data_IF_720441579447
#
_entry.id   IF_720441579447
#
_cell.length_a   1.000
_cell.length_b   1.000
_cell.length_c   1.000
_cell.angle_alpha   90.00
_cell.angle_beta   90.00
_cell.angle_gamma   90.00
#
_symmetry.space_group_name_H-M   'P 1'
#
loop_
_entity.id
_entity.type
_entity.pdbx_description
1 polymer ?
#
# COMPACT_ATOMS: atom_id res chain seq x y z
N UNK A 1 4.12 -31.77 -5.18
CA UNK A 1 3.29 -31.10 -4.00
C UNK A 1 1.70 -31.07 -4.90
N UNK A 2 0.47 -31.26 -4.38
CA UNK A 2 -0.90 -30.45 -5.21
C UNK A 2 -0.65 -29.07 -5.16
N UNK A 3 -1.40 -27.81 -6.40
CA UNK A 3 -1.55 -27.10 -5.93
C UNK A 3 -2.25 -26.23 -5.14
N UNK A 4 -1.72 -25.56 -3.68
CA UNK A 4 -2.79 -24.94 -2.84
C UNK A 4 -3.80 -24.19 -3.62
N UNK A 5 -5.19 -24.58 -3.03
CA UNK A 5 -6.63 -23.71 -3.90
C UNK A 5 -7.53 -23.48 -2.54
N UNK A 6 -8.37 -22.38 -2.94
CA UNK A 6 -9.22 -21.89 -2.22
C UNK A 6 -9.77 -23.17 -1.29
N UNK A 7 -9.71 -23.07 0.02
CA UNK A 7 -9.98 -24.19 0.75
C UNK A 7 -11.92 -24.42 0.52
N UNK A 8 -12.48 -23.21 -0.40
CA UNK A 8 -14.01 -22.91 -0.07
C UNK A 8 -14.40 -23.81 -1.79
N UNK A 9 -13.16 -24.03 -2.61
CA UNK A 9 -13.85 -25.34 -3.75
C UNK A 9 -13.57 -26.70 -3.45
N UNK A 10 -13.20 -27.13 -2.13
CA UNK A 10 -13.09 -28.43 -2.19
C UNK A 10 -14.14 -28.74 -0.99
N UNK A 11 -13.88 -29.85 -0.41
CA UNK A 11 -14.23 -30.76 1.05
C UNK A 11 -14.24 -30.34 1.91
N UNK A 12 -14.64 -29.43 3.10
CA UNK A 12 -13.98 -29.50 4.14
C UNK A 12 -13.10 -30.10 4.61
N UNK A 13 -12.00 -29.33 5.43
CA UNK A 13 -10.61 -29.79 5.81
C UNK A 13 -10.48 -28.81 6.68
N UNK A 14 -9.84 -28.70 7.64
CA UNK A 14 -9.40 -27.98 8.42
C UNK A 14 -7.65 -27.53 8.31
N UNK A 15 -6.87 -28.54 7.97
CA UNK A 15 -5.58 -28.31 7.32
C UNK A 15 -5.55 -27.64 6.02
N UNK A 16 -6.73 -27.71 4.87
CA UNK A 16 -7.02 -26.91 3.66
C UNK A 16 -6.76 -25.84 3.94
N UNK A 17 -7.98 -25.16 5.45
CA UNK A 17 -7.79 -23.46 5.53
C UNK A 17 -6.27 -23.08 5.86
N UNK A 18 -6.04 -24.23 6.49
CA UNK A 18 -4.52 -23.42 7.28
C UNK A 18 -3.07 -23.53 5.46
N UNK A 19 -3.57 -24.29 5.14
CA UNK A 19 -2.62 -24.60 3.78
C UNK A 19 -2.90 -23.76 2.83
N UNK A 20 -4.06 -22.87 2.57
CA UNK A 20 -4.38 -21.82 1.68
C UNK A 20 -3.97 -20.80 2.58
N UNK A 21 -4.16 -20.28 3.60
CA UNK A 21 -3.63 -19.19 4.95
C UNK A 21 -1.97 -18.93 4.44
N UNK A 22 -1.21 -20.07 4.50
CA UNK A 22 -0.14 -19.95 4.42
C UNK A 22 0.63 -19.23 3.06
N UNK A 23 -0.32 -20.70 1.84
CA UNK A 23 -0.22 -19.92 0.94
C UNK A 23 -0.57 -18.65 0.10
N UNK A 24 -1.63 -17.75 0.46
CA UNK A 24 -1.39 -16.71 0.96
C UNK A 24 -0.87 -15.66 1.26
N UNK A 25 -0.12 -16.21 2.51
CA UNK A 25 0.69 -15.40 3.12
C UNK A 25 1.87 -15.10 2.76
N UNK A 26 2.76 -16.68 2.15
CA UNK A 26 4.13 -16.85 1.73
C UNK A 26 4.57 -16.06 0.38
N UNK A 27 3.42 -16.11 -0.60
CA UNK A 27 3.07 -15.48 -1.80
C UNK A 27 2.83 -14.04 -2.21
N UNK A 28 1.56 -13.72 -1.37
CA UNK A 28 1.20 -12.73 -2.05
C UNK A 28 0.76 -11.77 -0.59
N UNK A 29 0.33 -11.41 1.04
CA UNK A 29 0.20 -10.80 1.89
C UNK A 29 1.67 -9.88 1.76
N UNK A 30 2.63 -10.50 2.29
CA UNK A 30 4.14 -9.75 2.52
C UNK A 30 4.47 -8.83 1.54
N UNK A 31 3.68 -9.05 -0.08
CA UNK A 31 4.44 -7.93 -1.14
C UNK A 31 2.90 -7.21 -1.22
N UNK A 32 2.12 -6.90 -0.79
CA UNK A 32 1.06 -5.96 -0.27
C UNK A 32 1.57 -5.67 0.64
N UNK A 33 1.43 -5.66 2.16
CA UNK A 33 2.60 -5.14 3.20
C UNK A 33 3.51 -4.27 2.45
N UNK A 34 4.81 -4.76 1.81
CA UNK A 34 5.57 -4.19 0.95
C UNK A 34 5.30 -2.83 0.26
N UNK A 35 4.41 -3.44 -0.61
CA UNK A 35 3.69 -2.54 -1.53
C UNK A 35 3.18 -1.16 -0.97
N UNK A 36 2.19 -1.20 0.14
CA UNK A 36 2.10 -0.09 1.02
C UNK A 36 2.49 0.61 1.22
N UNK A 37 3.51 0.12 2.28
CA UNK A 37 4.72 0.96 2.56
C UNK A 37 5.71 1.36 2.28
N UNK A 38 5.93 0.74 0.81
CA UNK A 38 6.69 1.10 -0.04
C UNK A 38 6.24 2.83 -0.50
N UNK A 39 4.98 2.71 -1.08
CA UNK A 39 3.95 4.02 -1.72
C UNK A 39 4.14 4.94 -0.16
N UNK A 40 4.22 4.63 0.85
CA UNK A 40 3.52 5.69 2.11
C UNK A 40 5.53 6.20 1.95
N UNK A 41 6.62 5.70 2.00
CA UNK A 41 7.86 5.99 1.63
C UNK A 41 8.36 7.49 0.60
N UNK A 42 7.52 6.88 -0.51
CA UNK A 42 7.94 7.31 -1.74
C UNK A 42 7.20 9.17 -1.51
N UNK A 43 5.52 8.79 -0.98
CA UNK A 43 4.84 9.90 -0.92
C UNK A 43 5.68 10.99 -0.03
N UNK A 44 5.53 10.43 1.16
CA UNK A 44 6.10 10.70 1.76
C UNK A 44 7.73 11.54 1.78
N UNK A 45 8.96 11.00 1.00
CA UNK A 45 10.07 11.41 0.47
C UNK A 45 9.68 12.53 -0.32
N UNK A 46 8.98 12.36 -1.40
CA UNK A 46 8.26 13.35 -2.49
C UNK A 46 8.16 14.63 -1.99
N UNK A 47 7.02 14.42 -0.82
CA UNK A 47 6.48 15.82 -0.53
C UNK A 47 7.04 16.53 0.17
N UNK A 48 8.16 15.92 1.60
CA UNK A 48 8.68 16.30 2.39
C UNK A 48 9.56 16.84 1.77
N UNK A 49 10.31 16.76 0.31
CA UNK A 49 12.08 17.24 -0.07
C UNK A 49 10.84 18.19 -1.06
N UNK A 50 10.05 18.78 -1.50
CA UNK A 50 9.17 19.38 -2.15
C UNK A 50 8.67 20.65 -1.40
N UNK A 51 8.05 20.34 -0.47
CA UNK A 51 7.30 21.37 0.35
C UNK A 51 7.99 21.47 1.76
N UNK A 52 8.79 20.85 2.37
CA UNK A 52 9.39 20.55 4.01
C UNK A 52 8.79 19.37 4.58
N UNK A 53 9.02 19.58 6.31
CA UNK A 53 8.81 18.36 7.10
C UNK A 53 7.11 18.79 7.32
N UNK A 54 6.68 19.49 6.98
CA UNK A 54 5.21 19.95 7.09
C UNK A 54 4.35 19.73 6.21
N UNK A 55 4.87 18.94 5.01
CA UNK A 55 3.51 18.72 3.95
C UNK A 55 2.27 18.51 4.07
N UNK A 56 2.03 17.70 4.96
CA UNK A 56 1.27 16.66 5.32
C UNK A 56 -0.32 18.08 5.53
N UNK A 57 -0.21 18.87 6.33
CA UNK A 57 -0.52 20.21 6.59
C UNK A 57 -1.51 20.95 5.36
N UNK A 58 -0.50 21.20 3.94
CA UNK A 58 -0.52 21.45 2.79
C UNK A 58 -0.99 20.86 2.04
N UNK A 59 -0.08 19.74 1.62
CA UNK A 59 -0.45 19.39 1.02
C UNK A 59 -1.60 17.98 0.66
N UNK A 60 -2.22 17.53 1.69
CA UNK A 60 -3.34 16.83 2.18
C UNK A 60 -4.74 16.89 2.20
N UNK A 61 -5.51 16.76 1.63
CA UNK A 61 -6.97 17.08 1.47
C UNK A 61 -7.57 17.30 2.97
N UNK A 62 -8.63 17.93 3.41
CA UNK A 62 -8.68 18.21 4.82
C UNK A 62 -10.20 17.16 4.87
N UNK A 63 -10.06 16.08 3.97
CA UNK A 63 -11.16 14.88 4.35
C UNK A 63 -10.30 13.75 4.78
N UNK A 64 -9.21 13.58 3.92
CA UNK A 64 -7.86 12.73 4.02
C UNK A 64 -7.38 13.26 5.23
N UNK A 65 -7.19 14.20 5.76
CA UNK A 65 -6.65 14.66 6.93
C UNK A 65 -7.79 14.24 8.03
N UNK A 66 -8.86 14.35 8.04
CA UNK A 66 -10.25 14.07 8.80
C UNK A 66 -10.36 12.44 9.01
N UNK A 67 -9.77 12.03 8.03
CA UNK A 67 -9.94 10.42 8.44
C UNK A 67 -8.76 9.91 8.87
N UNK A 68 -7.78 10.22 8.27
CA UNK A 68 -6.58 9.80 8.92
C UNK A 68 -6.14 10.06 10.52
N UNK A 69 -6.70 11.19 11.19
CA UNK A 69 -7.43 10.91 12.76
C UNK A 69 -8.56 10.68 13.19
N UNK A 70 -9.64 9.91 12.26
CA UNK A 70 -10.48 9.23 12.78
C UNK A 70 -9.81 7.81 13.35
N UNK A 71 -8.83 7.32 12.33
CA UNK A 71 -8.30 6.13 12.34
C UNK A 71 -7.14 5.91 13.51
N UNK A 72 -6.40 7.11 13.37
CA UNK A 72 -5.39 7.49 14.92
C UNK A 72 -6.05 7.06 16.32
N UNK A 73 -7.56 7.91 16.28
CA UNK A 73 -8.29 7.98 17.83
C UNK A 73 -8.65 6.49 17.96
N UNK A 74 -9.03 6.17 16.86
CA UNK A 74 -9.46 4.67 17.07
C UNK A 74 -8.50 3.63 17.29
N UNK A 75 -7.25 3.72 17.15
CA UNK A 75 -6.51 2.58 17.33
C UNK A 75 -5.73 3.30 19.00
N UNK A 76 -5.71 4.47 19.15
CA UNK A 76 -5.13 5.25 20.25
C UNK A 76 -5.70 5.16 21.68
N UNK A 77 -7.56 5.26 21.28
CA UNK A 77 -8.45 4.49 22.40
C UNK A 77 -8.25 2.74 23.03
N UNK A 78 -8.09 2.31 22.54
CA UNK A 78 -7.77 0.91 22.80
C UNK A 78 -5.87 0.52 23.32
N UNK A 79 -5.89 0.45 24.41
CA UNK A 79 -4.32 0.62 24.91
C UNK A 79 -4.16 -1.15 24.86
N UNK A 80 -4.53 -1.75 24.71
CA UNK A 80 -3.88 -3.06 24.17
C UNK A 80 -4.22 -3.59 23.20
N UNK A 81 -4.02 -2.80 21.81
CA UNK A 81 -3.42 -3.07 20.72
C UNK A 81 -2.22 -2.52 20.10
N UNK A 82 -1.36 -3.03 19.15
CA UNK A 82 -0.48 -1.90 18.53
C UNK A 82 -0.77 -1.03 17.48
N UNK A 83 -0.79 0.19 17.60
CA UNK A 83 -0.21 1.37 16.84
C UNK A 83 0.09 0.99 15.59
N UNK A 84 -0.30 1.76 14.62
CA UNK A 84 0.20 2.01 13.18
C UNK A 84 1.70 3.29 13.78
N UNK A 85 2.76 3.75 12.87
CA UNK A 85 3.49 4.27 12.92
C UNK A 85 3.16 5.98 13.13
N UNK A 86 4.04 6.60 13.64
CA UNK A 86 3.91 8.06 13.91
C UNK A 86 3.39 8.74 13.23
N UNK A 87 3.85 9.07 11.86
CA UNK A 87 2.93 9.90 10.98
C UNK A 87 2.04 9.65 10.61
N UNK A 88 1.16 10.60 10.50
CA UNK A 88 0.04 10.69 9.66
C UNK A 88 -0.61 9.74 8.23
N UNK A 89 0.29 9.70 7.97
CA UNK A 89 0.21 8.84 6.54
C UNK A 89 0.37 7.05 6.76
N UNK A 90 0.18 6.81 8.16
CA UNK A 90 0.14 5.57 8.49
C UNK A 90 -1.55 5.07 8.58
N UNK A 91 -2.33 6.25 8.59
CA UNK A 91 -3.56 6.19 8.76
C UNK A 91 -4.33 6.17 7.49
N UNK A 92 -3.40 5.99 6.33
CA UNK A 92 -4.11 6.40 5.04
C UNK A 92 -4.39 5.01 4.36
N UNK A 93 -5.63 4.67 3.54
CA UNK A 93 -5.19 3.60 2.37
C UNK A 93 -4.60 4.02 1.54
N UNK A 94 -4.90 2.97 0.55
CA UNK A 94 -4.62 3.16 -1.14
C UNK A 94 -5.18 4.48 -1.46
N UNK A 95 -6.11 4.10 -1.54
CA UNK A 95 -7.02 5.14 -2.10
C UNK A 95 -6.93 6.79 -1.68
N UNK A 96 -6.69 6.90 -0.51
CA UNK A 96 -6.45 8.38 0.15
C UNK A 96 -4.59 8.28 -0.26
N UNK A 97 -3.64 7.17 -0.65
CA UNK A 97 -2.48 7.77 -1.30
C UNK A 97 -2.60 7.96 -2.48
N UNK A 98 -3.90 7.52 -3.36
CA UNK A 98 -3.82 7.60 -4.94
C UNK A 98 -4.07 8.99 -5.19
N UNK A 99 -5.28 9.63 -3.77
CA UNK A 99 -5.77 11.33 -4.28
C UNK A 99 -4.64 11.91 -3.73
N UNK A 100 -3.87 11.77 -2.56
CA UNK A 100 -2.56 12.49 -2.49
C UNK A 100 -1.78 12.82 -3.69
N UNK A 101 -1.73 11.70 -4.16
CA UNK A 101 -0.71 11.77 -5.55
C UNK A 101 -1.21 12.90 -6.56
N UNK A 102 -2.70 12.06 -6.74
CA UNK A 102 -3.13 12.95 -7.78
C UNK A 102 -3.39 14.79 -7.75
N UNK A 103 -3.79 15.23 -6.27
CA UNK A 103 -3.53 16.30 -5.80
C UNK A 103 -2.16 16.83 -6.10
N UNK A 104 -1.15 16.34 -5.95
CA UNK A 104 0.20 17.09 -6.46
C UNK A 104 0.70 16.52 -7.21
N UNK A 105 0.03 15.71 -8.38
CA UNK A 105 0.79 15.14 -9.53
C UNK A 105 2.08 16.46 -10.31
N UNK A 106 2.11 17.62 -9.72
CA UNK A 106 3.00 18.36 -10.55
C UNK A 106 4.41 17.90 -10.07
N UNK A 107 4.06 18.31 -8.40
CA UNK A 107 5.48 17.54 -7.81
C UNK A 107 5.75 16.78 -7.38
N UNK A 108 5.45 15.51 -8.48
CA UNK A 108 5.86 13.95 -8.37
C UNK A 108 6.64 13.72 -10.00
N UNK A 109 5.90 14.71 -10.89
CA UNK A 109 5.96 14.36 -12.73
C UNK A 109 7.52 15.02 -12.48
N UNK A 110 8.53 15.49 -12.08
CA UNK A 110 9.94 16.03 -12.43
C UNK A 110 10.93 14.59 -11.96
N UNK A 111 10.15 13.78 -10.72
CA UNK A 111 10.90 12.49 -10.24
C UNK A 111 10.17 11.56 -10.66
N UNK A 112 9.06 11.10 -10.98
CA UNK A 112 8.40 10.24 -11.43
C UNK A 112 7.22 10.13 -12.84
N UNK A 113 8.43 10.39 -14.28
CA UNK A 113 8.05 11.50 -15.53
C UNK A 113 6.17 10.28 -15.54
N UNK A 114 6.31 9.13 -15.42
CA UNK A 114 5.09 8.87 -15.45
C UNK A 114 4.15 8.38 -14.43
N UNK A 115 3.92 9.42 -13.88
CA UNK A 115 3.30 8.98 -12.48
C UNK A 115 1.59 8.59 -12.67
N UNK A 116 0.94 9.48 -13.58
CA UNK A 116 -0.07 9.07 -14.14
C UNK A 116 -0.57 7.71 -14.05
N UNK A 117 0.42 6.92 -15.26
CA UNK A 117 0.05 5.70 -15.06
C UNK A 117 0.39 4.92 -13.88
N UNK A 118 1.14 5.41 -12.85
CA UNK A 118 1.28 5.14 -11.51
C UNK A 118 0.20 5.01 -10.51
N UNK A 119 -0.58 6.19 -10.81
CA UNK A 119 -2.21 6.03 -10.31
C UNK A 119 -3.07 5.35 -10.48
N UNK A 120 -2.78 5.29 -12.27
CA UNK A 120 -4.02 3.90 -12.17
C UNK A 120 -3.78 2.71 -12.14
N UNK A 121 -2.44 2.66 -11.65
CA UNK A 121 -1.95 0.94 -11.61
C UNK A 121 -2.28 1.22 -9.58
N UNK A 122 -2.03 1.92 -8.92
CA UNK A 122 -2.35 1.36 -7.48
C UNK A 122 -4.02 1.68 -7.55
N UNK A 123 -4.77 1.82 -8.13
CA UNK A 123 -6.38 2.11 -8.49
C UNK A 123 -6.41 0.42 -8.63
N UNK A 124 -5.68 -0.09 -9.63
CA UNK A 124 -6.01 -1.48 -9.45
C UNK A 124 -5.13 -2.69 -9.08
N UNK A 125 -4.75 -2.41 -8.05
CA UNK A 125 -3.91 -2.78 -6.81
C UNK A 125 -4.65 -2.84 -5.62
N UNK A 126 -5.75 -2.02 -5.86
CA UNK A 126 -6.63 -1.33 -4.72
C UNK A 126 -7.18 -2.60 -3.99
N UNK A 127 -8.23 -3.16 -5.12
CA UNK A 127 -9.09 -4.16 -5.00
C UNK A 127 -8.49 -5.18 -4.90
N UNK A 128 -7.59 -6.06 -5.63
CA UNK A 128 -7.17 -7.09 -5.01
C UNK A 128 -6.10 -7.37 -3.51
N UNK A 129 -6.13 -6.14 -3.43
CA UNK A 129 -5.65 -5.76 -1.34
C UNK A 129 -6.39 -6.22 -0.71
N UNK A 130 -7.39 -5.34 -1.19
CA UNK A 130 -9.22 -5.75 0.24
C UNK A 130 -9.11 -7.28 -0.17
N UNK A 131 -9.46 -7.56 -0.66
CA UNK A 131 -9.53 -8.86 -0.90
C UNK A 131 -8.70 -9.56 0.20
N UNK A 132 -7.41 -9.80 0.00
CA UNK A 132 -6.38 -10.39 1.19
C UNK A 132 -6.71 -9.71 2.36
N UNK A 133 -6.55 -8.27 2.53
CA UNK A 133 -7.25 -7.98 3.80
C UNK A 133 -8.37 -7.89 4.78
N UNK A 134 -9.59 -8.36 3.38
CA UNK A 134 -10.59 -9.16 3.90
C UNK A 134 -10.23 -10.91 4.35
N UNK A 135 -9.16 -11.23 4.02
CA UNK A 135 -8.71 -12.55 4.65
C UNK A 135 -9.74 -13.81 3.47
N UNK A 136 -9.87 -12.45 2.18
CA UNK A 136 -10.49 -13.78 1.09
C UNK A 136 -9.16 -14.11 0.36
N UNK A 137 -9.66 -15.41 -0.43
CA UNK A 137 -8.43 -15.59 -1.60
C UNK A 137 -8.71 -14.75 -3.34
N UNK A 138 -7.50 -14.15 -3.18
CA UNK A 138 -7.46 -13.39 -4.55
C UNK A 138 -7.53 -14.42 -6.03
N UNK A 139 -8.02 -13.90 -6.99
CA UNK A 139 -8.16 -14.64 -8.10
C UNK A 139 -6.66 -14.89 -8.50
N UNK A 140 -6.64 -15.64 -10.04
CA UNK A 140 -4.75 -16.00 -10.54
C UNK A 140 -4.94 -14.80 -11.01
N UNK A 141 -5.75 -13.62 -11.77
CA UNK A 141 -5.40 -12.66 -12.08
C UNK A 141 -4.84 -11.60 -10.99
N UNK A 142 -5.44 -11.14 -9.97
CA UNK A 142 -5.72 -10.38 -8.80
C UNK A 142 -3.90 -11.07 -7.87
N UNK A 143 -3.73 -12.15 -8.03
CA UNK A 143 -2.13 -12.25 -7.78
C UNK A 143 -1.32 -12.01 -8.82
N UNK A 144 -1.04 -12.34 -10.11
CA UNK A 144 -0.26 -11.53 -10.75
C UNK A 144 -0.39 -10.49 -11.32
N UNK A 145 -1.41 -9.50 -11.16
CA UNK A 145 -1.45 -8.31 -10.50
C UNK A 145 -0.62 -7.73 -9.74
N UNK A 146 -0.71 -8.32 -8.62
CA UNK A 146 -0.06 -8.36 -7.36
C UNK A 146 1.57 -8.24 -7.27
N UNK A 147 2.07 -9.53 -8.04
CA UNK A 147 3.33 -10.25 -8.61
C UNK A 147 4.26 -8.82 -9.57
N UNK A 148 3.41 -8.52 -10.56
CA UNK A 148 3.50 -7.49 -11.54
C UNK A 148 3.90 -6.10 -10.90
N UNK A 149 2.84 -6.10 -10.15
CA UNK A 149 2.80 -4.58 -9.28
C UNK A 149 4.21 -4.27 -7.98
N UNK A 150 4.56 -5.41 -7.52
CA UNK A 150 5.48 -5.30 -6.51
C UNK A 150 7.02 -5.49 -7.01
N UNK A 151 7.46 -6.26 -8.28
CA UNK A 151 8.12 -6.13 -9.16
C UNK A 151 8.83 -4.87 -9.25
N UNK A 152 7.85 -4.03 -10.17
CA UNK A 152 7.60 -2.82 -10.86
C UNK A 152 8.02 -1.73 -9.74
N UNK A 153 7.16 -1.50 -8.83
CA UNK A 153 7.66 -0.62 -7.40
C UNK A 153 8.97 -1.02 -7.06
N UNK A 154 9.58 -1.83 -6.86
CA UNK A 154 10.97 -2.34 -6.78
C UNK A 154 12.16 -1.59 -7.52
N UNK A 155 11.43 -1.73 -8.85
CA UNK A 155 12.68 -1.29 -10.01
C UNK A 155 12.47 0.40 -9.95
N UNK A 156 11.05 0.60 -9.81
CA UNK A 156 10.98 2.33 -9.10
C UNK A 156 12.18 3.28 -8.42
N UNK A 157 12.08 2.34 -7.08
CA UNK A 157 12.27 2.70 -6.12
C UNK A 157 14.07 2.64 -6.46
N UNK A 158 14.81 2.04 -7.16
CA UNK A 158 15.92 1.84 -7.37
C UNK A 158 16.63 2.75 -8.31
N UNK A 159 15.35 2.97 -9.31
CA UNK A 159 15.24 3.78 -10.59
C UNK A 159 15.55 5.67 -9.36
N UNK A 160 14.69 5.87 -8.56
CA UNK A 160 14.57 6.87 -7.65
C UNK A 160 15.59 7.11 -6.93
N UNK A 161 16.57 6.07 -6.26
CA UNK A 161 17.47 6.09 -5.77
C UNK A 161 18.75 6.54 -6.06
N UNK A 162 18.71 6.10 -7.47
CA UNK A 162 20.23 5.98 -8.58
C UNK A 162 19.40 7.80 -9.48
N UNK A 163 18.76 8.07 -9.59
CA UNK A 163 18.59 9.29 -9.27
C UNK A 163 18.51 10.62 -8.71
N UNK A 164 19.21 10.13 -7.17
CA UNK A 164 19.39 10.70 -6.17
C UNK A 164 18.46 11.60 -5.01
N UNK A 165 17.26 10.56 -5.58
CA UNK A 165 16.24 10.94 -4.05
C UNK A 165 16.14 9.88 -3.24
N UNK A 166 16.69 11.09 -1.95
CA UNK A 166 17.06 10.05 -0.66
C UNK A 166 15.26 9.92 -0.10
N UNK A 167 15.12 8.44 0.07
CA UNK A 167 13.86 8.12 0.30
C UNK A 167 14.32 7.81 2.07
N UNK A 168 12.91 8.67 2.84
CA UNK A 168 13.14 9.21 4.26
C UNK A 168 11.94 8.42 4.99
N UNK A 169 12.28 7.48 5.97
CA UNK A 169 10.49 6.88 6.65
C UNK A 169 10.28 8.29 7.43
N UNK A 170 8.83 8.43 6.87
CA UNK A 170 7.97 9.37 7.71
C UNK A 170 8.12 9.16 9.53
#
# INVERSE_FOLDING_TARGET
>A
MAAVVDFRTIPFDALRVDASGKDIGRKIYWKLYAVENVLRIIVHSVLAGQIGPNWWSVAVSPGVQKQAQKWRSSYTRRPWHGTPGTHDIYYTTLSDLNEIIRANSQLFLPIISDIDQWIARIEQIRLPRNIVGHMNWPSRTDRQRIDVFYSDLHALVKHLVLSGLSLAIP
#
